data_IF_549664708114
#
_entry.id   IF_549664708114
#
_cell.length_a   1.000
_cell.length_b   1.000
_cell.length_c   1.000
_cell.angle_alpha   90.00
_cell.angle_beta   90.00
_cell.angle_gamma   90.00
#
_symmetry.space_group_name_H-M   'P 1'
#
loop_
_entity.id
_entity.type
_entity.pdbx_description
1 polymer ?
#
# COMPACT_ATOMS: atom_id res chain seq x y z
N UNK A 1 -3.31 4.33 -16.94
CA UNK A 1 -3.27 2.96 -16.20
C UNK A 1 -1.72 2.44 -16.47
N UNK A 2 -1.02 1.96 -15.58
CA UNK A 2 0.06 1.22 -15.14
C UNK A 2 0.07 0.13 -16.29
N UNK A 3 1.33 -0.59 -16.82
CA UNK A 3 0.98 -1.56 -17.43
C UNK A 3 1.32 -2.38 -16.93
N UNK A 4 1.22 -2.78 -15.34
CA UNK A 4 1.10 -4.07 -14.63
C UNK A 4 -0.75 -4.31 -14.64
N UNK A 5 -1.22 -3.29 -14.22
CA UNK A 5 -2.52 -3.26 -14.30
C UNK A 5 -3.43 -3.89 -15.12
N UNK A 6 -3.07 -3.56 -16.79
CA UNK A 6 -3.89 -3.91 -17.71
C UNK A 6 -2.87 -5.03 -18.27
N UNK A 7 -2.03 -5.54 -17.65
CA UNK A 7 -1.23 -7.26 -17.38
C UNK A 7 -2.46 -7.87 -16.88
N UNK A 8 -2.32 -7.55 -15.39
CA UNK A 8 -3.37 -8.14 -14.77
C UNK A 8 -4.82 -8.02 -14.88
N UNK A 9 -5.83 -6.98 -15.60
CA UNK A 9 -6.51 -7.10 -16.30
C UNK A 9 -7.20 -7.71 -17.22
N UNK A 10 -6.04 -8.00 -18.20
CA UNK A 10 -5.72 -8.66 -19.39
C UNK A 10 -6.25 -10.16 -19.32
N UNK A 11 -5.31 -10.78 -18.41
CA UNK A 11 -4.91 -12.06 -17.89
C UNK A 11 -6.17 -13.06 -18.20
N UNK A 12 -6.62 -13.77 -18.39
CA UNK A 12 -7.61 -14.50 -18.04
C UNK A 12 -7.84 -15.29 -17.14
N UNK A 13 -6.80 -15.58 -17.00
CA UNK A 13 -6.54 -16.59 -15.14
C UNK A 13 -5.93 -15.86 -14.38
N UNK A 14 -6.70 -15.98 -13.00
CA UNK A 14 -7.65 -16.06 -12.78
C UNK A 14 -9.04 -15.36 -13.34
N UNK A 15 -9.97 -15.95 -13.54
CA UNK A 15 -11.04 -15.06 -13.84
C UNK A 15 -11.74 -13.85 -12.74
N UNK A 16 -11.14 -13.93 -11.69
CA UNK A 16 -11.57 -12.94 -10.42
C UNK A 16 -10.32 -12.80 -9.80
N UNK A 17 -10.02 -11.28 -9.89
CA UNK A 17 -9.07 -10.62 -9.30
C UNK A 17 -9.27 -10.28 -7.77
N UNK A 18 -8.09 -10.76 -7.10
CA UNK A 18 -8.27 -10.63 -5.38
C UNK A 18 -7.72 -9.47 -5.35
N UNK A 19 -8.05 -8.16 -4.61
CA UNK A 19 -7.45 -7.37 -4.00
C UNK A 19 -7.38 -7.24 -2.49
N UNK A 20 -6.42 -7.21 -2.05
CA UNK A 20 -6.63 -7.13 0.04
C UNK A 20 -5.49 -5.80 -0.31
N UNK A 21 -6.20 -5.21 1.08
CA UNK A 21 -6.14 -4.17 1.95
C UNK A 21 -5.36 -4.53 2.76
N UNK A 22 -4.23 -3.73 3.69
CA UNK A 22 -2.89 -3.48 4.57
C UNK A 22 -3.05 -2.47 5.25
N UNK A 23 -3.03 -2.48 6.23
CA UNK A 23 -2.52 -0.37 6.91
C UNK A 23 -0.99 -1.35 6.75
N UNK A 24 -0.54 0.10 6.11
CA UNK A 24 0.98 -0.03 5.93
C UNK A 24 1.53 0.05 6.77
N UNK A 25 2.87 -1.08 7.23
CA UNK A 25 3.63 -1.30 8.26
C UNK A 25 2.77 -1.67 10.09
N UNK A 26 1.54 -2.29 9.63
CA UNK A 26 1.13 -2.85 11.20
C UNK A 26 1.67 -4.85 11.20
N UNK A 27 1.60 -5.03 12.08
CA UNK A 27 1.54 -4.15 13.42
C UNK A 27 3.52 -3.78 13.34
N UNK A 28 3.90 -4.07 12.24
CA UNK A 28 5.51 -3.33 11.73
C UNK A 28 5.91 -3.45 10.82
N UNK A 29 6.84 -2.83 10.24
CA UNK A 29 7.59 -3.08 8.61
C UNK A 29 7.54 -4.24 8.25
N UNK A 30 8.32 -5.25 9.04
CA UNK A 30 8.90 -6.18 8.62
C UNK A 30 7.64 -7.54 8.76
N UNK A 31 7.27 -6.96 9.80
CA UNK A 31 5.69 -8.20 9.48
C UNK A 31 5.11 -7.68 9.27
N UNK A 32 4.73 -6.74 8.90
CA UNK A 32 3.48 -6.48 7.33
C UNK A 32 4.15 -7.05 6.35
N UNK A 33 5.26 -6.82 5.84
CA UNK A 33 6.11 -7.08 4.32
C UNK A 33 5.77 -8.65 4.83
N UNK A 34 6.18 -9.26 5.64
CA UNK A 34 6.30 -10.88 5.54
C UNK A 34 4.35 -11.81 5.09
N UNK A 35 3.78 -10.77 5.94
CA UNK A 35 1.99 -11.15 5.37
C UNK A 35 1.20 -10.73 4.01
N UNK A 36 2.02 -9.57 3.61
CA UNK A 36 2.00 -9.02 2.08
C UNK A 36 2.41 -10.20 0.95
N UNK A 37 3.88 -10.29 1.57
CA UNK A 37 4.59 -11.48 0.61
C UNK A 37 3.54 -13.27 0.30
N UNK A 38 3.17 -13.56 1.39
CA UNK A 38 2.27 -14.88 1.35
C UNK A 38 0.98 -14.35 0.95
N UNK A 39 0.05 -13.37 1.18
CA UNK A 39 -0.58 -13.12 0.45
C UNK A 39 -0.56 -13.36 -1.49
N UNK A 40 0.65 -12.49 -1.81
CA UNK A 40 1.18 -12.51 -2.86
C UNK A 40 1.25 -14.08 -3.62
N UNK A 41 2.26 -14.66 -2.60
CA UNK A 41 2.54 -15.99 -2.48
C UNK A 41 0.76 -17.27 -2.82
N UNK A 42 -0.06 -16.24 -2.33
CA UNK A 42 -1.06 -17.01 -2.39
C UNK A 42 -2.31 -16.67 -3.72
N UNK A 43 -1.68 -15.72 -4.46
CA UNK A 43 -2.60 -15.59 -5.42
C UNK A 43 -3.19 -14.20 -5.44
N UNK A 44 -2.91 -13.56 -4.84
CA UNK A 44 -3.43 -11.99 -4.41
C UNK A 44 -3.30 -11.01 -5.58
N UNK A 45 -3.64 -10.85 -6.60
CA UNK A 45 -3.40 -9.96 -7.74
C UNK A 45 -3.22 -8.43 -7.41
N UNK A 46 -3.70 -7.64 -6.87
CA UNK A 46 -3.52 -6.56 -6.44
C UNK A 46 -3.25 -6.59 -4.66
N UNK A 47 -2.60 -5.90 -4.37
CA UNK A 47 -1.71 -4.61 -2.57
C UNK A 47 -2.25 -3.43 -2.66
N UNK A 48 -3.37 -3.28 -1.81
CA UNK A 48 -3.93 -2.32 -1.56
C UNK A 48 -3.21 -1.74 -0.08
N UNK A 49 -2.60 -0.72 0.05
CA UNK A 49 -2.12 -0.13 1.31
C UNK A 49 -2.34 1.14 1.72
N UNK A 50 -2.15 0.99 2.88
CA UNK A 50 -3.11 2.43 3.97
C UNK A 50 -1.75 2.91 4.04
N UNK A 51 -1.42 3.69 3.59
CA UNK A 51 -0.91 4.79 4.56
C UNK A 51 -1.36 5.82 6.38
N UNK A 52 -0.85 5.80 7.04
CA UNK A 52 -1.41 5.88 8.30
C UNK A 52 -1.34 7.00 8.98
N UNK A 53 -2.46 7.76 9.29
CA UNK A 53 -3.41 9.25 9.43
C UNK A 53 -4.13 8.96 10.93
N UNK A 54 -3.76 9.67 11.86
CA UNK A 54 -4.33 10.29 12.58
C UNK A 54 -6.20 10.76 12.32
N UNK A 55 -6.05 10.90 11.20
CA UNK A 55 -7.59 11.57 10.33
C UNK A 55 -8.36 10.47 9.88
N UNK A 56 -8.02 8.87 10.34
CA UNK A 56 -8.81 8.02 9.90
C UNK A 56 -10.28 7.90 10.41
N UNK A 57 -11.26 9.00 10.06
CA UNK A 57 -12.51 9.12 10.59
C UNK A 57 -13.50 8.40 9.33
N UNK A 58 -13.48 7.63 8.19
CA UNK A 58 -14.11 7.32 7.41
C UNK A 58 -13.97 5.63 8.06
N UNK A 59 -12.63 5.52 8.72
CA UNK A 59 -12.32 3.93 8.69
C UNK A 59 -13.26 3.52 9.99
N UNK A 60 -13.52 2.13 10.07
CA UNK A 60 -14.07 1.35 11.86
C UNK A 60 -12.83 1.45 12.44
N UNK A 61 -13.76 1.03 13.48
CA UNK A 61 -12.55 1.00 14.88
C UNK A 61 -11.38 0.11 14.91
N UNK A 62 -11.55 -0.85 14.06
CA UNK A 62 -10.63 -1.43 14.08
C UNK A 62 -9.55 -1.05 13.30
N UNK A 63 -9.55 -0.74 11.77
CA UNK A 63 -8.66 -0.08 11.08
C UNK A 63 -8.11 1.30 12.07
N UNK A 64 -9.17 2.09 11.94
CA UNK A 64 -8.37 3.29 12.91
C UNK A 64 -7.26 2.93 14.38
N UNK A 65 -7.63 1.77 14.75
CA UNK A 65 -7.05 1.44 15.99
C UNK A 65 -5.19 0.78 15.55
N UNK A 66 -5.30 0.10 14.42
CA UNK A 66 -4.34 -0.12 13.65
C UNK A 66 -3.12 1.03 13.20
N UNK A 67 -4.22 1.78 12.26
CA UNK A 67 -3.31 3.08 12.32
C UNK A 67 -2.88 4.05 13.58
N UNK A 68 -3.92 4.41 14.68
CA UNK A 68 -3.19 4.73 15.62
C UNK A 68 -1.73 4.44 16.54
N UNK A 69 -2.33 2.45 16.38
CA UNK A 69 -0.83 2.28 16.72
C UNK A 69 0.30 1.75 15.94
N UNK A 70 0.34 1.94 14.56
CA UNK A 70 1.40 2.59 13.68
C UNK A 70 1.86 3.96 13.68
N UNK A 71 1.23 4.79 13.66
CA UNK A 71 1.63 6.52 14.05
C UNK A 71 2.31 6.37 15.75
N UNK A 72 1.80 5.50 16.98
CA UNK A 72 2.30 5.50 18.11
C UNK A 72 4.13 5.30 18.15
N UNK A 73 4.18 3.94 17.49
CA UNK A 73 5.36 3.26 17.26
C UNK A 73 6.37 4.12 16.04
N UNK A 74 6.28 5.68 16.19
CA UNK A 74 6.58 6.25 15.36
C UNK A 74 6.76 5.79 13.42
N UNK A 75 5.97 5.14 12.91
CA UNK A 75 5.85 4.90 11.46
C UNK A 75 5.01 5.70 10.67
N UNK A 76 5.57 6.02 10.13
CA UNK A 76 5.16 7.34 9.12
C UNK A 76 5.23 6.88 7.12
N UNK A 77 4.86 7.94 6.63
CA UNK A 77 4.47 7.30 5.82
C UNK A 77 5.54 7.28 4.54
N UNK A 78 7.00 7.85 5.20
CA UNK A 78 7.86 7.40 4.13
C UNK A 78 8.48 5.90 4.42
N UNK A 79 7.98 4.97 5.69
CA UNK A 79 8.18 4.11 6.10
C UNK A 79 7.52 3.08 4.91
N UNK A 80 6.21 3.84 4.85
CA UNK A 80 5.37 2.98 3.33
C UNK A 80 5.89 2.83 2.57
N UNK A 81 6.46 3.60 1.81
CA UNK A 81 7.17 3.96 0.80
C UNK A 81 7.67 3.10 0.71
N UNK A 82 8.83 2.39 1.66
CA UNK A 82 9.89 1.99 1.59
C UNK A 82 9.28 0.41 1.67
N UNK A 83 7.99 0.13 2.46
CA UNK A 83 7.79 -1.20 2.06
C UNK A 83 6.76 -1.32 0.90
N UNK A 84 6.13 0.11 0.03
CA UNK A 84 5.97 -0.62 -1.36
C UNK A 84 7.31 -0.82 -1.70
N UNK A 85 8.57 -0.20 -1.91
CA UNK A 85 9.67 -0.71 -2.78
C UNK A 85 10.28 -1.82 -2.14
N UNK A 86 10.47 -2.84 -1.34
CA UNK A 86 10.43 -3.94 -1.28
C UNK A 86 9.53 -5.03 -1.34
N UNK A 87 8.01 -4.83 -1.48
CA UNK A 87 7.18 -5.53 -1.70
C UNK A 87 7.54 -5.75 -3.49
N UNK A 88 8.04 -4.76 -4.23
CA UNK A 88 7.87 -4.39 -5.35
C UNK A 88 9.41 -5.23 -6.36
N UNK A 89 10.37 -5.18 -4.95
CA UNK A 89 11.91 -6.17 -5.33
C UNK A 89 11.39 -7.41 -5.25
N UNK A 90 10.39 -7.79 -4.62
CA UNK A 90 10.24 -8.71 -4.37
C UNK A 90 9.52 -9.58 -5.44
N UNK A 91 8.49 -9.07 -5.65
CA UNK A 91 7.06 -9.05 -6.90
C UNK A 91 6.95 -8.03 -7.72
N UNK A 92 8.00 -8.43 -9.18
CA UNK A 92 7.36 -7.30 -9.84
C UNK A 92 5.97 -6.68 -10.89
N UNK A 93 5.04 -8.16 -10.19
CA UNK A 93 3.71 -8.63 -11.21
C UNK A 93 3.00 -7.69 -10.50
N UNK A 94 3.17 -8.09 -9.39
CA UNK A 94 1.35 -7.76 -8.16
C UNK A 94 1.29 -6.17 -8.74
N UNK A 95 0.27 -6.12 -8.79
CA UNK A 95 -0.27 -4.41 -8.49
C UNK A 95 -0.74 -3.82 -7.18
N UNK A 96 0.18 -2.70 -7.02
CA UNK A 96 0.30 -2.27 -5.78
C UNK A 96 -0.50 -0.12 -6.30
N UNK A 97 -1.59 -0.66 -5.32
CA UNK A 97 -1.92 0.58 -4.73
C UNK A 97 -1.55 1.35 -3.46
N UNK A 98 -1.45 2.53 -3.17
CA UNK A 98 -1.40 3.12 -2.07
C UNK A 98 -3.12 4.07 -1.91
N UNK A 99 -3.42 3.70 -0.92
CA UNK A 99 -4.39 5.01 -0.46
C UNK A 99 -4.17 5.50 1.15
N UNK A 100 -5.05 6.75 0.85
CA UNK A 100 -4.88 6.97 2.28
C UNK A 100 -5.75 8.42 2.10
N UNK A 101 -5.59 9.31 3.00
CA UNK A 101 -6.43 10.51 3.27
C UNK A 101 -5.41 11.94 2.52
N UNK A 102 -6.32 12.86 2.18
CA UNK A 102 -5.35 14.25 1.14
C UNK A 102 -4.49 15.09 2.37
N UNK A 103 -5.23 15.08 3.76
CA UNK A 103 -4.58 15.69 4.46
C UNK A 103 -3.17 15.01 5.11
N UNK A 104 -2.38 13.47 5.24
CA UNK A 104 -1.21 13.66 5.11
C UNK A 104 -0.16 14.03 3.87
N UNK A 105 -1.08 14.25 2.60
CA UNK A 105 -0.19 15.20 1.68
C UNK A 105 0.38 16.44 1.41
N UNK A 106 -0.44 17.14 2.60
CA UNK A 106 -0.53 18.80 3.34
C UNK A 106 1.16 18.62 3.91
N UNK A 107 1.43 17.87 4.47
CA UNK A 107 2.47 17.92 5.59
C UNK A 107 4.04 17.03 4.26
N UNK A 108 3.44 16.60 3.03
CA UNK A 108 4.60 16.42 2.21
C UNK A 108 4.52 16.78 0.88
N UNK A 109 5.33 17.36 0.19
CA UNK A 109 5.55 18.36 -0.91
C UNK A 109 5.14 17.11 -1.80
N UNK A 110 4.05 17.67 -2.44
CA UNK A 110 3.70 17.20 -3.61
C UNK A 110 4.35 16.35 -5.02
N UNK A 111 5.42 17.05 -5.47
CA UNK A 111 5.92 16.98 -6.32
C UNK A 111 7.11 15.82 -5.92
N UNK A 112 7.77 16.01 -4.60
CA UNK A 112 8.18 14.71 -3.72
C UNK A 112 7.70 13.59 -3.40
N UNK A 113 6.40 13.97 -3.35
CA UNK A 113 5.39 12.37 -3.29
C UNK A 113 5.29 11.92 -4.39
N UNK A 114 4.75 12.52 -5.48
CA UNK A 114 4.99 11.70 -6.94
C UNK A 114 6.23 11.08 -7.37
N UNK A 115 7.08 11.86 -7.02
CA UNK A 115 8.54 10.90 -7.52
C UNK A 115 8.76 9.86 -6.74
N UNK A 116 8.68 9.91 -5.65
CA UNK A 116 8.99 8.87 -4.35
C UNK A 116 7.92 7.64 -4.21
N UNK A 117 6.60 7.51 -5.07
CA UNK A 117 6.00 6.84 -5.08
C UNK A 117 6.18 6.26 -6.33
N UNK A 118 6.30 7.12 -7.62
CA UNK A 118 6.99 6.59 -9.22
C UNK A 118 7.93 5.46 -8.45
N UNK A 119 9.63 5.90 -7.91
CA UNK A 119 10.51 5.37 -7.73
C UNK A 119 10.38 3.91 -6.43
N UNK A 120 9.45 4.35 -5.77
CA UNK A 120 9.03 2.92 -5.20
C UNK A 120 8.84 2.10 -5.69
N UNK A 121 7.72 2.14 -6.78
CA UNK A 121 7.22 1.38 -7.84
C UNK A 121 5.63 0.80 -7.64
N UNK A 122 4.93 1.40 -6.89
CA UNK A 122 3.35 2.07 -6.79
C UNK A 122 2.73 2.16 -8.33
N UNK A 123 1.80 1.42 -8.78
CA UNK A 123 0.95 1.55 -9.82
C UNK A 123 -0.24 2.74 -9.72
N UNK A 124 -0.91 2.71 -8.35
CA UNK A 124 -1.61 3.68 -8.20
C UNK A 124 -1.60 4.51 -6.73
N UNK A 125 -2.38 5.71 -6.86
CA UNK A 125 -2.95 6.26 -5.20
C UNK A 125 -4.62 6.37 -5.36
N UNK A 126 -4.82 5.91 -4.49
CA UNK A 126 -6.26 6.41 -4.29
C UNK A 126 -6.40 7.25 -2.75
N UNK A 127 -6.61 8.94 -3.39
CA UNK A 127 -6.48 9.83 -2.28
C UNK A 127 -7.98 10.13 -2.13
#
# INVERSE_FOLDING_TARGET
>A
MSKRFENIFKSEKPKTKLVSYFVGCYPDPDTCFELIKKAIDNGVSIIEIGYCTSEASAEGPVIKSAHDYVLKNGFTLKNTIQLVKKIRDYNEHVGIVLMGYIANLYKYPIRDFVQDIKKSGADAVLV
#
